data_IF_798065420969
#
_entry.id   IF_798065420969
#
_cell.length_a   1.000
_cell.length_b   1.000
_cell.length_c   1.000
_cell.angle_alpha   90.00
_cell.angle_beta   90.00
_cell.angle_gamma   90.00
#
_symmetry.space_group_name_H-M   'P 1'
#
loop_
_entity.id
_entity.type
_entity.pdbx_description
1 polymer ?
#
# COMPACT_ATOMS: atom_id res chain seq x y z
N UNK A 1 22.86 4.65 -16.83
CA UNK A 1 22.42 5.70 -15.23
C UNK A 1 22.80 4.22 -14.07
N UNK A 2 23.96 4.13 -13.32
CA UNK A 2 23.60 2.96 -12.36
C UNK A 2 22.76 3.73 -11.58
N UNK A 3 21.51 1.89 -10.76
CA UNK A 3 20.35 2.29 -10.53
C UNK A 3 20.92 3.24 -8.65
N UNK A 4 22.28 3.67 -8.80
CA UNK A 4 22.66 4.39 -7.05
C UNK A 4 22.29 5.74 -7.65
N UNK A 5 22.13 6.51 -7.81
CA UNK A 5 21.35 7.60 -8.27
C UNK A 5 19.51 7.79 -8.24
N UNK A 6 19.00 6.98 -8.05
CA UNK A 6 17.68 6.93 -7.36
C UNK A 6 17.43 7.74 -5.90
N UNK A 7 17.26 9.34 -6.20
CA UNK A 7 17.17 9.93 -4.64
C UNK A 7 15.49 9.66 -4.63
N UNK A 8 15.17 9.00 -4.44
CA UNK A 8 13.75 8.76 -4.02
C UNK A 8 13.79 8.08 -2.41
N UNK A 9 13.05 8.33 -1.51
CA UNK A 9 12.73 7.21 -0.33
C UNK A 9 12.25 6.51 -0.93
N UNK A 10 12.82 5.31 -0.29
CA UNK A 10 12.30 3.69 -0.64
C UNK A 10 11.20 3.33 0.03
N UNK A 11 10.25 3.12 -1.35
CA UNK A 11 8.95 2.43 -1.39
C UNK A 11 8.74 1.24 -1.75
N UNK A 12 8.07 0.27 -0.13
CA UNK A 12 7.93 -1.14 -0.10
C UNK A 12 6.77 -1.76 -0.27
N UNK A 13 6.60 -2.67 -1.75
CA UNK A 13 5.76 -3.40 -1.29
C UNK A 13 5.18 -4.12 -0.02
N UNK A 14 4.30 -4.21 0.72
CA UNK A 14 3.64 -4.79 1.68
C UNK A 14 3.27 -5.58 1.78
N UNK A 15 1.60 -5.63 1.08
CA UNK A 15 0.88 -6.48 0.78
C UNK A 15 -0.04 -6.39 -0.30
N UNK A 16 -0.59 -7.17 -0.62
CA UNK A 16 -2.32 -7.44 -1.63
C UNK A 16 -2.94 -7.51 -0.56
N UNK A 17 -4.23 -6.67 -1.10
CA UNK A 17 -5.68 -6.70 -0.06
C UNK A 17 -6.77 -6.88 -1.09
N UNK A 18 -7.44 -7.81 -0.88
CA UNK A 18 -8.66 -8.28 -1.57
C UNK A 18 -10.09 -7.31 -1.11
N UNK A 19 -10.64 -5.85 -1.06
CA UNK A 19 -11.11 -4.81 -1.25
C UNK A 19 -11.84 -4.52 -2.00
N UNK A 20 -12.71 -4.46 -2.76
CA UNK A 20 -13.25 -3.49 -3.64
C UNK A 20 -13.12 -1.90 -3.24
N UNK A 21 -13.48 -0.63 -4.06
CA UNK A 21 -13.17 0.25 -4.22
C UNK A 21 -14.39 1.49 -2.96
N UNK A 22 -16.02 0.94 -3.29
CA UNK A 22 -16.76 0.77 -2.64
C UNK A 22 -16.50 0.62 -0.62
N UNK A 23 -15.83 -0.17 -0.88
CA UNK A 23 -15.64 -0.32 0.87
C UNK A 23 -14.51 0.16 1.01
N UNK A 24 -13.68 0.67 0.34
CA UNK A 24 -12.39 1.32 0.99
C UNK A 24 -13.44 2.80 0.99
N UNK A 25 -13.77 3.62 -0.08
CA UNK A 25 -14.53 4.44 0.25
C UNK A 25 -15.30 5.22 0.79
N UNK A 26 -16.66 3.66 1.53
CA UNK A 26 -17.34 3.68 2.63
C UNK A 26 -16.37 4.07 4.06
N UNK A 27 -15.17 3.94 4.15
CA UNK A 27 -14.51 3.88 5.51
C UNK A 27 -13.56 5.13 5.62
N UNK A 28 -13.02 5.27 4.31
CA UNK A 28 -12.29 6.38 4.37
C UNK A 28 -12.72 7.64 3.84
N UNK A 29 -13.24 7.62 2.77
CA UNK A 29 -14.00 8.73 2.11
C UNK A 29 -13.59 8.33 0.44
N UNK A 30 -13.92 9.41 -0.50
CA UNK A 30 -13.61 9.44 -1.77
C UNK A 30 -11.90 9.28 -2.13
N UNK A 31 -11.36 7.79 -2.87
CA UNK A 31 -10.06 8.04 -3.20
C UNK A 31 -9.45 9.50 -3.76
N UNK A 32 -8.20 9.53 -4.17
CA UNK A 32 -7.67 10.51 -5.09
C UNK A 32 -7.30 9.60 -5.92
N UNK A 33 -6.87 10.44 -6.75
CA UNK A 33 -6.80 9.91 -8.48
C UNK A 33 -4.93 10.42 -9.23
N UNK A 34 -4.22 9.21 -8.82
CA UNK A 34 -3.11 9.85 -8.48
C UNK A 34 -2.80 9.58 -10.07
N UNK A 35 -1.25 10.02 -10.58
CA UNK A 35 -0.87 9.47 -11.63
C UNK A 35 0.72 9.79 -11.70
N UNK A 36 1.32 7.90 -12.44
CA UNK A 36 2.47 7.77 -12.48
C UNK A 36 3.14 7.78 -14.24
N UNK A 37 4.15 7.31 -14.07
CA UNK A 37 4.42 6.85 -15.93
C UNK A 37 4.18 5.46 -15.93
N UNK A 38 2.92 4.38 -15.19
CA UNK A 38 2.35 3.67 -15.21
C UNK A 38 1.13 3.60 -16.05
N UNK A 39 0.20 4.76 -15.22
CA UNK A 39 -0.84 4.93 -15.39
C UNK A 39 -1.60 5.77 -14.51
N UNK A 40 -2.97 5.87 -14.42
CA UNK A 40 -4.08 5.95 -13.85
C UNK A 40 -3.91 5.13 -12.24
N UNK A 41 -4.38 5.92 -10.84
CA UNK A 41 -4.21 5.17 -9.93
C UNK A 41 -5.33 5.75 -9.05
N UNK A 42 -5.51 4.46 -8.12
CA UNK A 42 -6.87 5.29 -7.30
C UNK A 42 -5.94 5.00 -6.08
N UNK A 43 -5.75 5.83 -5.15
CA UNK A 43 -4.96 6.21 -3.95
C UNK A 43 -5.74 6.56 -2.74
N UNK A 44 -5.35 5.57 -1.75
CA UNK A 44 -5.52 6.20 -0.42
C UNK A 44 -4.67 6.48 0.48
N UNK A 45 -4.33 7.42 1.50
CA UNK A 45 -3.20 7.79 1.85
C UNK A 45 -3.30 7.48 3.53
N UNK A 46 -2.51 6.78 4.30
CA UNK A 46 -2.50 6.78 5.79
C UNK A 46 -1.11 7.30 5.88
N UNK A 47 -1.45 8.21 7.04
CA UNK A 47 -0.51 8.44 7.75
C UNK A 47 -0.43 7.21 9.21
N UNK A 48 0.70 6.39 9.34
CA UNK A 48 0.27 5.11 10.58
C UNK A 48 0.54 5.70 12.11
N UNK A 49 0.19 5.59 13.20
CA UNK A 49 0.84 6.02 13.93
C UNK A 49 2.34 5.54 14.56
N UNK A 50 2.53 5.10 14.18
CA UNK A 50 4.55 4.98 14.24
C UNK A 50 5.04 5.92 12.79
N UNK A 51 4.10 6.42 12.49
CA UNK A 51 4.92 7.83 11.46
C UNK A 51 5.33 7.21 10.02
N UNK A 52 5.15 5.79 9.82
CA UNK A 52 5.32 5.49 8.64
C UNK A 52 3.76 6.36 7.40
N UNK A 53 3.75 6.59 6.56
CA UNK A 53 3.28 7.29 5.73
C UNK A 53 2.80 5.95 4.48
N UNK A 54 1.51 4.86 4.39
CA UNK A 54 1.42 4.07 4.06
C UNK A 54 0.64 4.50 2.80
N UNK A 55 0.30 3.90 1.54
CA UNK A 55 -0.84 3.76 0.84
C UNK A 55 -1.43 2.64 0.28
N UNK A 56 -2.39 3.16 -0.34
CA UNK A 56 -3.63 1.72 -0.92
C UNK A 56 -3.75 2.06 -2.53
N UNK A 57 -3.28 1.45 -3.22
CA UNK A 57 -3.50 1.33 -4.46
C UNK A 57 -3.50 0.64 -5.44
N UNK A 58 -4.34 0.90 -6.49
CA UNK A 58 -5.13 0.27 -7.52
C UNK A 58 -4.99 1.18 -8.71
N UNK A 59 -4.57 0.40 -10.21
CA UNK A 59 -4.68 1.09 -11.28
C UNK A 59 -6.24 0.98 -11.76
N UNK A 60 -6.45 1.99 -12.61
CA UNK A 60 -7.66 2.46 -13.21
C UNK A 60 -8.11 1.49 -14.32
N UNK A 61 -7.38 1.48 -14.91
CA UNK A 61 -7.64 0.53 -16.66
C UNK A 61 -7.43 -0.86 -16.82
N UNK A 62 -6.79 -1.14 -15.83
CA UNK A 62 -6.09 -3.02 -16.18
C UNK A 62 -5.20 -3.72 -15.05
N UNK A 63 -6.61 -2.95 -13.81
CA UNK A 63 -6.19 -4.07 -12.54
C UNK A 63 -6.09 -5.19 -12.59
N UNK A 64 -5.09 -5.95 -12.14
CA UNK A 64 -4.84 -7.08 -12.41
C UNK A 64 -5.71 -8.33 -11.82
N UNK A 65 -6.97 -8.04 -10.62
CA UNK A 65 -7.39 -8.96 -9.78
C UNK A 65 -7.95 -7.78 -9.19
N UNK A 66 -9.63 -8.35 -8.21
CA UNK A 66 -10.11 -7.83 -7.83
C UNK A 66 -8.95 -7.30 -6.30
N UNK A 67 -8.53 -5.98 -5.83
CA UNK A 67 -7.88 -5.44 -4.77
C UNK A 67 -6.97 -4.79 -5.67
N UNK A 68 -6.02 -4.33 -3.94
CA UNK A 68 -5.57 -2.92 -3.92
C UNK A 68 -3.91 -3.76 -3.30
N UNK A 69 -3.21 -2.54 -4.05
CA UNK A 69 -1.55 -3.01 -3.28
C UNK A 69 -1.33 -2.14 -1.82
N UNK A 70 -0.85 -2.45 -1.33
CA UNK A 70 -0.84 -1.90 -0.21
C UNK A 70 0.90 -1.86 -0.19
N UNK A 71 1.40 -0.31 -0.02
CA UNK A 71 3.04 0.41 -0.35
C UNK A 71 3.07 0.75 1.16
N UNK A 72 4.10 1.18 1.79
CA UNK A 72 4.75 1.83 2.36
C UNK A 72 6.20 3.01 2.16
N UNK A 73 6.19 4.03 2.64
CA UNK A 73 7.26 4.84 2.23
C UNK A 73 8.42 4.86 3.87
N UNK A 74 9.77 4.34 3.62
CA UNK A 74 10.81 4.10 4.32
C UNK A 74 11.04 2.46 4.38
N UNK A 75 12.15 2.49 5.84
CA UNK A 75 12.24 1.36 6.37
C UNK A 75 11.83 0.33 7.25
N UNK A 76 10.65 0.73 7.54
CA UNK A 76 9.74 -0.20 8.41
C UNK A 76 9.78 -1.59 7.89
N UNK A 77 9.51 -2.08 9.03
CA UNK A 77 9.48 -3.94 8.29
C UNK A 77 7.96 -3.75 8.11
N UNK A 78 8.06 -4.88 6.62
CA UNK A 78 6.39 -4.57 5.97
C UNK A 78 5.33 -5.33 7.28
N UNK A 79 6.17 -6.41 8.10
CA UNK A 79 4.96 -6.97 8.89
C UNK A 79 4.54 -5.70 10.13
N UNK A 80 5.14 -4.87 10.57
CA UNK A 80 4.59 -4.12 11.35
C UNK A 80 4.04 -3.22 10.52
N UNK A 81 4.08 -2.26 9.27
CA UNK A 81 3.23 -1.91 9.13
C UNK A 81 2.09 -2.27 8.41
N UNK A 82 2.02 -3.26 8.02
CA UNK A 82 0.81 -4.43 7.86
C UNK A 82 -0.28 -4.42 9.38
N UNK A 83 0.53 -4.71 10.24
CA UNK A 83 0.12 -4.59 11.36
C UNK A 83 -1.00 -3.57 12.04
N UNK A 84 0.03 -2.76 11.98
CA UNK A 84 -0.66 -1.15 11.96
C UNK A 84 -1.16 -0.72 11.49
N UNK A 85 -1.63 -1.12 9.98
CA UNK A 85 -2.25 -0.29 8.82
C UNK A 85 -3.68 -1.11 9.04
N UNK A 86 -3.81 -2.24 9.14
CA UNK A 86 -5.00 -3.19 9.67
C UNK A 86 -5.60 -2.95 10.79
N UNK A 87 -4.64 -2.81 11.94
CA UNK A 87 -5.11 -1.81 13.02
C UNK A 87 -6.51 -0.27 12.98
N UNK A 88 -5.62 0.82 12.22
CA UNK A 88 -5.67 1.96 11.95
C UNK A 88 -6.75 1.98 10.58
N UNK A 89 -6.96 0.96 10.02
CA UNK A 89 -7.75 0.64 8.75
C UNK A 89 -8.72 0.53 9.27
N UNK A 90 -9.29 -0.33 10.49
CA UNK A 90 -9.92 -1.37 10.67
C UNK A 90 -10.22 -2.42 9.78
N UNK A 91 -9.11 -3.19 9.22
CA UNK A 91 -9.45 -4.07 8.17
C UNK A 91 -8.96 -5.37 8.87
N UNK A 92 -9.43 -6.79 8.48
CA UNK A 92 -8.97 -7.51 9.58
C UNK A 92 -8.15 -8.40 8.38
N UNK A 93 -7.16 -9.23 9.01
CA UNK A 93 -6.20 -10.31 8.05
C UNK A 93 -6.96 -10.91 6.89
N UNK A 94 -8.12 -11.24 7.15
CA UNK A 94 -8.76 -11.86 5.97
C UNK A 94 -8.89 -11.36 4.40
N UNK A 95 -8.58 -9.63 4.39
CA UNK A 95 -8.35 -9.40 3.16
C UNK A 95 -7.11 -9.08 2.54
N UNK A 96 -6.34 -9.82 3.17
CA UNK A 96 -4.61 -9.78 3.04
C UNK A 96 -4.64 -11.15 2.00
N UNK A 97 -4.08 -11.11 0.67
CA UNK A 97 -4.28 -12.17 -0.12
C UNK A 97 -2.82 -12.57 -0.13
N UNK A 98 -1.86 -11.83 -0.29
CA UNK A 98 -0.62 -11.62 -0.21
C UNK A 98 0.65 -10.73 0.88
N UNK A 99 1.70 -11.41 1.00
CA UNK A 99 2.21 -10.12 1.87
C UNK A 99 3.80 -10.60 1.58
N UNK A 100 4.29 -9.38 1.47
CA UNK A 100 5.87 -9.45 1.83
C UNK A 100 6.56 -9.83 3.02
N UNK A 101 7.34 -11.18 2.70
CA UNK A 101 8.09 -12.07 4.36
C UNK A 101 8.88 -10.94 4.33
N UNK A 102 9.19 -10.30 5.64
CA UNK A 102 10.12 -9.77 6.12
C UNK A 102 11.25 -10.34 5.59
N UNK A 103 12.28 -9.22 5.07
CA UNK A 103 13.94 -9.96 4.93
C UNK A 103 14.72 -10.75 5.80
N UNK A 104 15.52 -11.82 6.09
CA UNK A 104 15.77 -12.78 7.26
C UNK A 104 16.84 -11.44 7.68
N UNK A 105 17.29 -11.39 8.95
CA UNK A 105 18.40 -10.68 9.85
C UNK A 105 19.61 -11.28 9.43
N UNK A 106 19.85 -10.45 8.53
CA UNK A 106 21.81 -10.06 8.20
C UNK A 106 22.82 -10.55 9.39
#
# INVERSE_FOLDING_TARGET
>A
MPAADFRGSPQVYVAQLEVTTEALESRRGAHDLTHDDLGEWFTFAFTLPGGALAAVVREVHNAPSPGYILTAIGYADPSDILTEFLTASGMTAEHVTHQTASPPPT
#
